data_IF_854663922185
#
_entry.id   IF_854663922185
#
_cell.length_a   1.000
_cell.length_b   1.000
_cell.length_c   1.000
_cell.angle_alpha   90.00
_cell.angle_beta   90.00
_cell.angle_gamma   90.00
#
_symmetry.space_group_name_H-M   'P 1'
#
loop_
_entity.id
_entity.type
_entity.pdbx_description
1 polymer ?
#
# COMPACT_ATOMS: atom_id res chain seq x y z
N UNK A 1 6.84 46.15 4.64
CA UNK A 1 8.33 45.73 3.04
C UNK A 1 7.80 44.52 3.16
N UNK A 2 7.09 43.27 2.91
CA UNK A 2 6.36 41.90 2.97
C UNK A 2 5.94 41.38 1.83
N UNK A 3 5.83 41.86 0.89
CA UNK A 3 4.76 41.18 -0.11
C UNK A 3 5.89 40.66 -1.22
N UNK A 4 6.90 41.01 -1.52
CA UNK A 4 7.98 41.29 -3.13
C UNK A 4 9.03 39.78 -2.83
N UNK A 5 9.30 39.11 -1.76
CA UNK A 5 9.78 38.40 -1.31
C UNK A 5 8.94 37.26 -1.34
N UNK A 6 7.66 37.01 -1.53
CA UNK A 6 6.86 35.53 -1.96
C UNK A 6 6.90 35.35 -3.42
N UNK A 7 7.10 36.44 -4.09
CA UNK A 7 7.06 36.40 -5.52
C UNK A 7 8.27 35.72 -6.50
N UNK A 8 9.41 35.97 -5.55
CA UNK A 8 10.96 35.30 -5.94
C UNK A 8 10.69 33.42 -6.22
N UNK A 9 9.45 33.31 -5.47
CA UNK A 9 9.51 31.69 -5.18
C UNK A 9 8.49 30.56 -5.66
N UNK A 10 7.56 31.54 -6.57
CA UNK A 10 6.54 31.17 -7.42
C UNK A 10 6.71 30.85 -8.98
N UNK A 11 7.19 29.56 -9.07
CA UNK A 11 7.31 28.89 -10.55
C UNK A 11 6.44 27.82 -10.48
N UNK A 12 6.16 26.78 -11.74
CA UNK A 12 5.62 26.06 -12.14
C UNK A 12 5.91 24.88 -11.27
N UNK A 13 7.33 25.06 -11.16
CA UNK A 13 8.06 23.68 -9.98
C UNK A 13 7.18 23.86 -8.74
N UNK A 14 7.01 24.30 -8.08
CA UNK A 14 6.23 25.23 -6.62
C UNK A 14 4.32 24.70 -7.10
N UNK A 15 4.08 25.02 -7.74
CA UNK A 15 2.66 25.16 -8.46
C UNK A 15 2.71 23.18 -8.13
N UNK A 16 3.69 22.65 -9.27
CA UNK A 16 3.59 21.31 -9.37
C UNK A 16 3.85 20.66 -7.87
N UNK A 17 4.53 21.03 -7.11
CA UNK A 17 4.75 20.57 -5.66
C UNK A 17 3.76 20.75 -4.77
N UNK A 18 2.77 21.63 -5.13
CA UNK A 18 2.02 21.97 -4.49
C UNK A 18 0.39 21.00 -4.91
N UNK A 19 0.80 20.71 -6.23
CA UNK A 19 -0.57 19.92 -6.74
C UNK A 19 -0.77 18.23 -6.35
N UNK A 20 0.72 17.58 -5.99
CA UNK A 20 1.32 16.94 -6.01
C UNK A 20 0.89 16.39 -4.66
N UNK A 21 1.08 17.37 -3.18
CA UNK A 21 1.15 17.90 -1.95
C UNK A 21 -0.43 17.86 -1.93
N UNK A 22 -1.04 18.28 -2.66
CA UNK A 22 -2.76 18.07 -2.35
C UNK A 22 -2.95 17.13 -2.71
N UNK A 23 -2.97 16.47 -3.60
CA UNK A 23 -3.72 15.27 -4.28
C UNK A 23 -2.94 13.79 -3.06
N UNK A 24 -1.78 14.17 -2.89
CA UNK A 24 -1.60 12.77 -1.82
C UNK A 24 -2.34 13.38 -0.18
N UNK A 25 -2.57 14.64 0.61
CA UNK A 25 -3.45 15.17 1.23
C UNK A 25 -4.56 14.78 1.14
N UNK A 26 -4.97 14.85 -0.22
CA UNK A 26 -6.86 14.18 -0.28
C UNK A 26 -6.70 12.78 -0.57
N UNK A 27 -5.82 12.09 -0.80
CA UNK A 27 -5.44 10.68 -1.50
C UNK A 27 -6.30 10.48 -2.65
N UNK A 28 -6.43 11.35 -3.08
CA UNK A 28 -6.80 11.05 -4.56
C UNK A 28 -5.55 10.41 -5.64
N UNK A 29 -5.62 9.56 -5.87
CA UNK A 29 -4.88 9.01 -7.40
C UNK A 29 -5.33 9.86 -8.57
N UNK A 30 -6.69 10.18 -8.49
CA UNK A 30 -7.15 10.83 -10.27
C UNK A 30 -5.71 11.90 -10.01
N UNK A 31 -6.32 13.07 -8.63
CA UNK A 31 -5.78 14.14 -8.79
C UNK A 31 -4.33 13.66 -9.16
N UNK A 32 -3.50 12.95 -8.27
CA UNK A 32 -2.20 12.07 -8.45
C UNK A 32 -1.45 12.50 -9.80
N UNK A 33 -2.27 11.46 -10.38
CA UNK A 33 -2.00 11.11 -12.03
C UNK A 33 -2.58 12.35 -12.87
N UNK A 34 -3.42 13.15 -12.49
CA UNK A 34 -3.65 14.36 -13.14
C UNK A 34 -2.29 15.06 -13.19
N UNK A 35 -2.06 15.48 -11.84
CA UNK A 35 -1.06 16.64 -11.41
C UNK A 35 0.55 16.17 -12.14
N UNK A 36 0.87 14.67 -12.47
CA UNK A 36 1.75 14.13 -13.03
C UNK A 36 2.09 14.16 -14.27
N UNK A 37 0.79 14.29 -14.99
CA UNK A 37 0.36 14.68 -16.68
C UNK A 37 0.76 15.99 -16.74
N UNK A 38 0.31 17.14 -15.92
CA UNK A 38 0.16 18.57 -15.89
C UNK A 38 1.40 18.83 -15.59
N UNK A 39 2.17 18.86 -15.00
CA UNK A 39 3.37 18.83 -15.08
C UNK A 39 4.57 18.30 -15.23
N UNK A 40 4.62 17.27 -16.24
CA UNK A 40 4.94 16.31 -16.42
C UNK A 40 6.49 16.42 -16.83
N UNK A 41 6.52 17.54 -17.07
CA UNK A 41 8.09 18.81 -18.11
C UNK A 41 8.79 18.82 -16.33
N UNK A 42 8.31 19.32 -15.79
CA UNK A 42 8.93 19.74 -14.02
C UNK A 42 9.03 18.49 -13.28
N UNK A 43 8.05 17.81 -13.40
CA UNK A 43 8.60 16.27 -12.47
C UNK A 43 9.14 14.79 -12.86
N UNK A 44 10.04 15.25 -14.28
CA UNK A 44 9.99 13.81 -14.32
C UNK A 44 11.77 14.28 -14.95
N UNK A 45 11.97 15.54 -15.33
CA UNK A 45 13.34 15.94 -15.79
C UNK A 45 14.21 15.66 -14.83
N UNK A 46 13.78 16.00 -13.57
CA UNK A 46 14.66 15.43 -12.43
C UNK A 46 14.53 14.20 -11.65
N UNK A 47 15.77 13.15 -11.33
CA UNK A 47 15.72 11.97 -11.67
C UNK A 47 16.13 11.39 -10.08
N UNK A 48 16.07 11.98 -8.99
CA UNK A 48 15.13 12.31 -7.48
C UNK A 48 13.85 12.66 -7.33
N UNK A 49 13.55 13.43 -7.80
CA UNK A 49 12.08 13.83 -7.83
C UNK A 49 11.30 12.39 -8.41
N UNK A 50 11.88 12.38 -9.46
CA UNK A 50 11.14 11.19 -9.70
C UNK A 50 11.04 9.84 -9.27
N UNK A 51 12.25 9.29 -8.44
CA UNK A 51 12.35 8.32 -7.64
C UNK A 51 11.17 8.27 -6.58
N UNK A 52 11.23 9.93 -5.70
CA UNK A 52 10.39 10.14 -4.52
C UNK A 52 8.83 9.74 -4.85
N UNK A 53 8.57 10.43 -6.09
CA UNK A 53 6.85 10.86 -6.79
C UNK A 53 6.39 8.88 -6.82
N UNK A 54 7.78 7.87 -7.79
CA UNK A 54 7.52 6.58 -7.72
C UNK A 54 6.88 5.67 -5.85
N UNK A 55 7.77 6.01 -5.18
CA UNK A 55 7.41 6.04 -3.72
C UNK A 55 5.85 6.45 -3.18
N UNK A 56 5.87 7.88 -3.19
CA UNK A 56 4.45 8.41 -2.84
C UNK A 56 3.17 8.17 -3.38
N UNK A 57 3.13 7.46 -4.72
CA UNK A 57 2.60 6.54 -5.00
C UNK A 57 2.22 5.32 -5.29
N UNK A 58 3.15 4.64 -4.64
CA UNK A 58 3.46 3.41 -4.44
C UNK A 58 2.09 3.26 -2.94
N UNK A 59 3.10 4.29 -2.17
CA UNK A 59 2.03 4.16 -0.85
C UNK A 59 0.85 5.03 -0.58
N UNK A 60 0.51 5.81 -1.66
CA UNK A 60 -0.51 6.61 -2.22
C UNK A 60 -1.61 5.22 -2.68
N UNK A 61 -1.23 4.67 -3.13
CA UNK A 61 -2.11 3.00 -4.03
C UNK A 61 -2.35 2.21 -2.86
N UNK A 62 -1.15 1.90 -1.90
CA UNK A 62 -1.48 1.17 -1.29
C UNK A 62 -2.28 1.68 0.32
N UNK A 63 -2.73 3.09 0.23
CA UNK A 63 -3.61 3.35 1.78
C UNK A 63 -5.01 3.31 0.54
N UNK A 64 -5.25 3.26 -0.18
CA UNK A 64 -6.56 3.12 -0.91
C UNK A 64 -7.10 1.93 -1.40
N UNK A 65 -6.21 1.01 -1.46
CA UNK A 65 -6.26 -0.27 -1.53
C UNK A 65 -6.76 -0.71 0.19
N UNK A 66 -6.07 -0.61 0.84
CA UNK A 66 -6.21 -1.18 2.38
C UNK A 66 -7.50 -0.58 3.12
N UNK A 67 -8.02 0.82 2.60
CA UNK A 67 -9.59 1.17 2.76
C UNK A 67 -10.52 0.88 2.22
N UNK A 68 -9.95 0.64 0.60
CA UNK A 68 -11.57 -0.06 -0.78
C UNK A 68 -11.50 -1.79 0.28
N UNK A 69 -10.51 -2.27 0.84
CA UNK A 69 -10.48 -4.07 1.55
C UNK A 69 -11.09 -3.96 2.85
N UNK A 70 -10.81 -2.76 3.59
CA UNK A 70 -11.07 -2.96 5.03
C UNK A 70 -12.77 -3.43 5.61
N UNK A 71 -13.04 -3.22 4.25
CA UNK A 71 -15.20 -3.34 4.79
C UNK A 71 -15.71 -4.91 4.65
N UNK A 72 -14.67 -5.70 4.21
CA UNK A 72 -14.92 -6.63 2.98
C UNK A 72 -14.39 -7.67 3.35
N UNK A 73 -14.81 -8.98 3.38
CA UNK A 73 -13.71 -10.40 3.75
C UNK A 73 -13.68 -11.10 2.79
N UNK A 74 -14.29 -10.51 1.24
CA UNK A 74 -13.83 -11.59 -0.36
C UNK A 74 -14.56 -10.70 -1.12
N UNK A 75 -13.17 -10.18 -1.85
CA UNK A 75 -13.98 -8.95 -3.09
C UNK A 75 -13.42 -9.71 -4.56
N UNK A 76 -14.03 -9.07 -5.20
CA UNK A 76 -13.25 -9.75 -6.74
C UNK A 76 -12.02 -8.83 -7.41
N UNK A 77 -11.05 -8.89 -7.58
CA UNK A 77 -10.16 -7.98 -8.07
C UNK A 77 -10.39 -6.90 -9.54
N UNK A 78 -11.46 -7.35 -10.15
CA UNK A 78 -12.10 -6.83 -11.42
C UNK A 78 -12.72 -5.62 -10.72
N UNK A 79 -14.06 -6.01 -9.80
CA UNK A 79 -14.08 -4.65 -8.88
C UNK A 79 -13.36 -3.41 -8.99
N UNK A 80 -12.38 -3.94 -7.91
CA UNK A 80 -11.36 -2.81 -7.38
C UNK A 80 -10.68 -2.43 -8.28
N UNK A 81 -10.03 -3.26 -9.16
CA UNK A 81 -9.40 -2.46 -10.72
C UNK A 81 -10.56 -1.33 -11.73
N UNK A 82 -11.82 -1.47 -11.61
CA UNK A 82 -12.44 -0.91 -11.89
C UNK A 82 -12.32 0.44 -11.10
N UNK A 83 -12.52 0.27 -9.49
CA UNK A 83 -12.80 1.85 -8.55
C UNK A 83 -11.55 2.45 -9.02
N UNK A 84 -10.39 1.92 -9.13
CA UNK A 84 -8.99 2.79 -8.87
C UNK A 84 -8.68 2.78 -10.41
N UNK A 85 -9.73 2.40 -11.90
CA UNK A 85 -8.67 2.84 -12.96
C UNK A 85 -7.90 2.48 -13.13
N UNK A 86 -7.32 0.93 -13.02
CA UNK A 86 -6.48 0.44 -13.17
C UNK A 86 -6.16 -0.71 -13.73
N UNK A 87 -5.60 -1.22 -14.52
CA UNK A 87 -5.37 -2.71 -14.93
C UNK A 87 -5.77 -4.10 -13.43
N UNK A 88 -6.50 -5.04 -14.46
CA UNK A 88 -6.14 -6.39 -13.06
C UNK A 88 -4.99 -6.46 -13.10
N UNK A 89 -4.09 -6.87 -13.45
CA UNK A 89 -2.53 -7.24 -13.62
C UNK A 89 -2.03 -6.19 -12.65
N UNK A 90 -1.70 -5.00 -12.63
CA UNK A 90 -1.26 -4.43 -11.94
C UNK A 90 -1.78 -4.43 -10.59
N UNK A 91 -2.61 -4.32 -10.16
CA UNK A 91 -3.75 -4.33 -8.99
C UNK A 91 -3.03 -5.54 -8.43
N UNK A 92 -3.63 -6.42 -9.20
CA UNK A 92 -2.97 -8.37 -8.25
C UNK A 92 -1.98 -8.10 -7.82
N UNK A 93 -0.88 -7.63 -8.50
CA UNK A 93 0.85 -7.54 -8.34
C UNK A 93 0.98 -6.76 -7.13
N UNK A 94 0.01 -5.38 -7.29
CA UNK A 94 0.35 -4.84 -6.03
C UNK A 94 0.16 -5.54 -4.62
N UNK A 95 -1.21 -5.65 -4.81
CA UNK A 95 -1.94 -6.88 -3.64
C UNK A 95 -0.98 -7.64 -3.04
N UNK A 96 -0.38 -8.95 -3.85
CA UNK A 96 0.66 -10.38 -3.84
C UNK A 96 1.37 -9.37 -2.79
N UNK A 97 2.28 -7.95 -3.20
CA UNK A 97 3.08 -7.70 -2.46
C UNK A 97 2.52 -7.09 -1.03
N UNK A 98 1.69 -6.33 -0.96
CA UNK A 98 0.74 -5.75 0.36
C UNK A 98 0.94 -7.33 1.22
N UNK A 99 0.19 -8.26 0.76
CA UNK A 99 0.55 -9.42 1.43
C UNK A 99 1.80 -10.37 2.21
N UNK A 100 2.82 -10.09 1.24
CA UNK A 100 4.58 -10.47 1.18
C UNK A 100 4.93 -9.39 2.54
N UNK A 101 4.63 -8.04 2.29
CA UNK A 101 5.14 -7.23 3.48
C UNK A 101 4.11 -7.28 4.54
N UNK A 102 3.25 -8.04 4.92
CA UNK A 102 2.73 -8.58 5.74
C UNK A 102 1.45 -7.21 6.78
N UNK A 103 1.41 -6.08 5.03
CA UNK A 103 0.48 -4.89 5.69
C UNK A 103 -0.71 -5.57 5.36
N UNK A 104 -1.21 -6.71 4.61
CA UNK A 104 -2.36 -6.77 4.52
C UNK A 104 -2.86 -8.49 4.94
N UNK A 105 -3.69 -9.17 5.71
CA UNK A 105 -3.70 -10.68 5.98
C UNK A 105 -4.52 -10.94 5.24
N UNK A 106 -4.43 -11.91 4.01
CA UNK A 106 -5.46 -12.30 2.81
C UNK A 106 -4.41 -13.07 2.05
N UNK A 107 -5.21 -13.82 1.22
CA UNK A 107 -4.86 -14.48 0.04
C UNK A 107 -5.37 -14.39 -1.09
N UNK A 108 -5.13 -14.36 -2.23
CA UNK A 108 -5.35 -14.21 -3.82
C UNK A 108 -5.72 -15.41 -4.43
N UNK A 109 -6.95 -15.89 -4.63
CA UNK A 109 -7.34 -16.92 -5.32
C UNK A 109 -7.55 -16.54 -6.71
N UNK A 110 -6.35 -16.86 -7.14
CA UNK A 110 -5.92 -16.69 -9.06
C UNK A 110 -7.13 -17.50 -10.01
N UNK A 111 -7.73 -17.93 -9.83
CA UNK A 111 -8.80 -19.01 -10.15
C UNK A 111 -9.85 -18.28 -10.28
N UNK A 112 -10.26 -17.95 -8.95
CA UNK A 112 -11.83 -16.87 -9.30
C UNK A 112 -11.34 -15.66 -9.56
N UNK A 113 -10.26 -14.97 -9.32
CA UNK A 113 -9.50 -13.42 -9.31
C UNK A 113 -10.63 -12.97 -8.04
N UNK A 114 -10.25 -13.27 -7.20
CA UNK A 114 -10.64 -12.76 -5.92
C UNK A 114 -9.55 -12.80 -5.11
N UNK A 115 -9.88 -11.47 -4.34
CA UNK A 115 -9.08 -11.39 -3.02
C UNK A 115 -10.10 -11.92 -1.57
N UNK A 116 -9.22 -12.75 -0.79
CA UNK A 116 -10.03 -13.51 0.55
C UNK A 116 -9.31 -12.44 1.81
N UNK A 117 -9.80 -11.52 1.95
CA UNK A 117 -9.34 -10.90 3.78
C UNK A 117 -9.42 -11.74 4.80
N UNK A 118 -8.88 -11.67 6.00
CA UNK A 118 -8.66 -12.59 7.13
C UNK A 118 -8.50 -11.18 8.33
N UNK A 119 -9.77 -11.51 9.16
CA UNK A 119 -9.19 -10.63 10.14
C UNK A 119 -7.81 -10.98 11.45
N UNK A 120 -7.13 -10.62 11.30
CA UNK A 120 -5.70 -11.01 12.67
C UNK A 120 -6.17 -12.06 13.83
N UNK A 121 -6.61 -12.94 13.79
CA UNK A 121 -6.88 -13.81 14.59
C UNK A 121 -5.70 -14.15 16.10
N UNK A 122 -6.58 -13.24 17.08
CA UNK A 122 -5.07 -13.07 18.13
C UNK A 122 -4.39 -14.75 18.10
N UNK A 123 -3.14 -14.80 17.98
CA UNK A 123 -2.45 -15.69 18.04
C UNK A 123 -2.79 -16.51 20.10
N UNK A 124 -3.37 -17.93 19.65
CA UNK A 124 -3.39 -18.17 21.01
C UNK A 124 -2.41 -18.74 21.98
N UNK A 125 -2.30 -17.83 22.83
CA UNK A 125 -0.80 -18.46 24.03
C UNK A 125 -1.01 -19.64 24.23
N UNK A 126 -2.45 -19.90 24.63
CA UNK A 126 -2.28 -21.71 25.13
C UNK A 126 -2.12 -22.09 24.07
N UNK A 127 -2.00 -22.19 23.00
CA UNK A 127 -1.30 -23.34 21.73
C UNK A 127 -0.06 -23.49 21.63
N UNK A 128 0.62 -21.95 22.01
CA UNK A 128 2.06 -21.79 22.23
C UNK A 128 3.08 -22.81 23.34
N UNK A 129 1.79 -22.59 24.32
CA UNK A 129 2.54 -23.11 25.54
C UNK A 129 2.15 -24.34 25.55
N UNK A 130 1.33 -24.90 24.70
CA UNK A 130 1.02 -26.26 24.54
C UNK A 130 2.33 -27.20 24.02
N UNK A 131 2.55 -26.32 22.70
CA UNK A 131 3.58 -26.80 22.06
C UNK A 131 5.09 -26.42 22.47
N UNK A 132 5.33 -25.75 23.77
CA UNK A 132 6.40 -25.75 24.75
C UNK A 132 6.42 -27.29 25.67
N UNK A 133 5.08 -27.15 26.13
CA UNK A 133 5.10 -28.66 27.13
C UNK A 133 5.75 -29.76 26.18
N UNK A 134 4.70 -29.84 25.15
CA UNK A 134 5.21 -31.55 24.48
C UNK A 134 6.82 -31.12 24.12
N UNK A 135 7.38 -30.12 23.43
CA UNK A 135 8.81 -29.79 23.52
C UNK A 135 9.51 -30.58 25.12
N UNK A 136 9.20 -29.71 25.93
CA UNK A 136 9.85 -30.15 26.67
C UNK A 136 9.73 -31.98 27.50
N UNK A 137 8.43 -32.43 27.46
CA UNK A 137 8.22 -33.49 27.71
C UNK A 137 9.49 -34.67 26.59
N UNK A 138 9.08 -34.29 25.45
CA UNK A 138 10.33 -34.85 24.91
C UNK A 138 11.60 -34.95 25.26
N UNK A 139 12.28 -33.50 25.40
CA UNK A 139 13.34 -33.65 26.09
C UNK A 139 13.59 -34.24 27.42
N UNK A 140 12.56 -34.66 28.33
CA UNK A 140 12.55 -35.18 29.39
C UNK A 140 13.13 -36.35 28.93
N UNK A 141 11.78 -36.94 28.28
CA UNK A 141 12.18 -38.65 27.92
C UNK A 141 13.57 -38.89 27.60
N UNK A 142 13.89 -38.25 26.68
CA UNK A 142 15.21 -38.08 25.96
C UNK A 142 16.47 -38.32 26.61
N UNK A 143 16.42 -37.45 28.15
CA UNK A 143 17.39 -37.47 28.97
C UNK A 143 17.19 -38.56 30.48
N UNK A 144 16.26 -39.34 30.12
CA UNK A 144 16.25 -40.46 31.02
C UNK A 144 16.12 -42.03 30.47
N UNK A 145 16.40 -41.97 28.84
CA UNK A 145 17.69 -43.21 28.15
C UNK A 145 18.39 -42.51 28.05
#
# INVERSE_FOLDING_TARGET
>A
MSVKLALKYGGRDVDAMKAIAQASKKRSLADFQQALKDYSTELSEDPVVHSHLGTLYDNLLEQNLTRLLEPFSNVQIEHIARLINLSQDIVEKKLSQMILDKKLHGILDQGSSNIVIFDETPTDTQYQDALVIVQNMSKVVDTLF
#
